data_IF_501487604263
#
_entry.id   IF_501487604263
#
_cell.length_a   1.000
_cell.length_b   1.000
_cell.length_c   1.000
_cell.angle_alpha   90.00
_cell.angle_beta   90.00
_cell.angle_gamma   90.00
#
_symmetry.space_group_name_H-M   'P 1'
#
loop_
_entity.id
_entity.type
_entity.pdbx_description
1 polymer ?
#
# COMPACT_ATOMS: atom_id res chain seq x y z
N UNK A 1 53.34 39.88 -4.21
CA UNK A 1 54.29 38.94 -4.33
C UNK A 1 53.74 37.24 -4.09
N UNK A 2 53.26 36.85 -2.79
CA UNK A 2 52.69 36.19 -2.22
C UNK A 2 51.59 35.79 -3.14
N UNK A 3 50.91 36.56 -3.67
CA UNK A 3 49.16 36.25 -4.20
C UNK A 3 49.41 35.65 -5.93
N UNK A 4 50.69 36.13 -6.08
CA UNK A 4 50.98 35.85 -7.39
C UNK A 4 51.74 34.65 -7.62
N UNK A 5 52.56 34.32 -6.41
CA UNK A 5 53.29 33.02 -6.45
C UNK A 5 51.97 31.88 -6.26
N UNK A 6 51.04 32.32 -5.63
CA UNK A 6 50.19 31.54 -5.36
C UNK A 6 48.86 31.05 -6.39
N UNK A 7 49.14 32.07 -7.24
CA UNK A 7 48.16 31.93 -8.40
C UNK A 7 49.19 31.17 -9.59
N UNK A 8 50.27 31.17 -9.95
CA UNK A 8 51.05 30.25 -10.46
C UNK A 8 50.94 29.28 -10.33
N UNK A 9 51.09 28.42 -8.80
CA UNK A 9 51.11 27.19 -8.57
C UNK A 9 49.74 26.35 -8.60
N UNK A 10 48.49 27.75 -8.67
CA UNK A 10 47.39 27.01 -8.68
C UNK A 10 47.32 26.69 -10.38
N UNK A 11 47.90 27.76 -11.23
CA UNK A 11 47.57 27.63 -12.84
C UNK A 11 48.43 26.28 -13.28
N UNK A 12 49.89 25.64 -12.58
CA UNK A 12 50.55 24.91 -12.66
C UNK A 12 49.74 23.68 -12.18
N UNK A 13 48.92 23.47 -11.28
CA UNK A 13 48.38 22.22 -10.44
C UNK A 13 46.93 22.02 -11.78
N UNK A 14 46.02 23.18 -12.10
CA UNK A 14 45.12 23.36 -12.88
C UNK A 14 45.39 22.66 -13.79
N UNK A 15 46.59 23.03 -14.34
CA UNK A 15 47.13 22.45 -16.22
C UNK A 15 47.43 21.06 -15.89
N UNK A 16 48.28 20.52 -15.03
CA UNK A 16 48.56 19.07 -14.55
C UNK A 16 47.20 18.25 -15.02
N UNK A 17 46.49 18.88 -14.00
CA UNK A 17 44.70 18.40 -13.89
C UNK A 17 44.14 18.23 -15.35
N UNK A 18 44.14 19.52 -16.02
CA UNK A 18 43.82 19.37 -17.47
C UNK A 18 44.09 18.03 -18.06
N UNK A 19 45.56 18.42 -18.53
CA UNK A 19 46.48 17.33 -19.24
C UNK A 19 46.09 15.82 -18.93
N UNK A 20 46.13 15.33 -17.42
CA UNK A 20 45.67 14.20 -17.24
C UNK A 20 44.19 13.46 -16.98
N UNK A 21 43.10 14.86 -16.94
CA UNK A 21 41.89 14.97 -17.41
C UNK A 21 41.79 14.29 -19.12
N UNK A 22 42.95 14.75 -19.70
CA UNK A 22 42.60 14.56 -21.51
C UNK A 22 43.05 13.51 -21.63
N UNK A 23 43.74 12.96 -21.10
CA UNK A 23 44.58 11.32 -21.53
C UNK A 23 43.49 10.56 -21.48
N UNK A 24 43.46 9.89 -22.71
CA UNK A 24 42.08 8.76 -22.45
C UNK A 24 42.74 7.70 -22.12
N UNK A 25 44.01 7.38 -21.94
CA UNK A 25 44.27 5.87 -21.27
C UNK A 25 43.72 5.29 -19.96
N UNK A 26 42.90 6.17 -19.29
CA UNK A 26 42.93 5.54 -17.68
C UNK A 26 41.59 5.59 -17.56
N UNK A 27 40.29 5.13 -18.55
CA UNK A 27 39.02 4.89 -18.40
C UNK A 27 38.60 4.69 -16.77
N UNK A 28 39.15 3.66 -16.11
CA UNK A 28 38.48 3.14 -14.56
C UNK A 28 38.79 3.69 -13.60
N UNK A 29 40.44 4.07 -13.96
CA UNK A 29 40.38 5.47 -12.90
C UNK A 29 40.28 7.09 -12.65
N UNK A 30 40.18 7.49 -14.19
CA UNK A 30 39.37 8.46 -14.27
C UNK A 30 37.67 8.21 -14.10
N UNK A 31 37.01 7.38 -14.04
CA UNK A 31 35.60 7.29 -13.79
C UNK A 31 35.84 7.18 -12.23
N UNK A 32 36.79 6.68 -11.20
CA UNK A 32 36.91 6.46 -10.32
C UNK A 32 37.13 7.90 -9.36
N UNK A 33 37.61 8.24 -9.94
CA UNK A 33 38.23 10.12 -9.52
C UNK A 33 37.36 11.12 -10.06
N UNK A 34 36.58 11.16 -11.09
CA UNK A 34 35.09 11.39 -11.12
C UNK A 34 34.24 11.26 -10.34
N UNK A 35 33.79 10.20 -10.05
CA UNK A 35 32.88 9.97 -8.82
C UNK A 35 33.30 10.38 -7.80
N UNK A 36 34.50 10.23 -7.47
CA UNK A 36 35.32 10.60 -6.14
C UNK A 36 34.77 11.87 -5.89
N UNK A 37 35.10 12.80 -6.48
CA UNK A 37 35.11 14.72 -7.52
C UNK A 37 33.94 14.77 -7.25
N UNK A 38 32.91 13.98 -7.93
CA UNK A 38 31.17 14.49 -7.65
C UNK A 38 30.73 14.39 -6.60
N UNK A 39 31.59 13.26 -5.86
CA UNK A 39 30.83 13.00 -4.37
C UNK A 39 31.09 13.80 -3.21
N UNK A 40 32.32 14.33 -3.49
CA UNK A 40 32.89 15.29 -2.37
C UNK A 40 32.92 16.47 -2.74
N UNK A 41 33.75 16.54 -4.13
CA UNK A 41 33.70 18.60 -4.36
C UNK A 41 33.09 18.83 -5.51
N UNK A 42 31.81 18.37 -6.02
CA UNK A 42 30.92 19.01 -7.11
C UNK A 42 29.14 18.84 -6.53
N UNK A 43 29.35 17.76 -5.11
CA UNK A 43 27.69 18.22 -4.33
C UNK A 43 27.27 19.54 -3.72
N UNK A 44 26.48 19.79 -4.75
CA UNK A 44 25.67 21.38 -4.46
C UNK A 44 25.49 21.84 -3.46
N UNK A 45 26.01 21.12 -2.71
CA UNK A 45 25.71 21.82 -0.58
C UNK A 45 26.88 21.61 -0.15
N UNK A 46 28.28 21.43 -0.14
CA UNK A 46 29.08 21.15 0.58
C UNK A 46 29.59 22.91 0.09
N UNK A 47 30.46 23.08 1.33
CA UNK A 47 31.40 24.19 1.50
C UNK A 47 32.16 24.71 0.41
N UNK A 48 33.00 23.33 0.10
CA UNK A 48 34.31 23.62 -0.97
C UNK A 48 33.71 23.93 -2.20
N UNK A 49 32.64 23.92 -2.87
CA UNK A 49 31.91 24.24 -3.75
C UNK A 49 31.84 25.54 -4.12
N UNK A 50 31.22 25.88 -3.02
CA UNK A 50 31.27 27.90 -2.64
C UNK A 50 32.93 28.30 -2.27
N UNK A 51 33.15 27.59 -1.63
CA UNK A 51 34.36 28.06 -1.62
C UNK A 51 35.33 28.05 -3.04
N UNK A 52 35.24 27.25 -3.49
CA UNK A 52 35.75 27.26 -5.38
C UNK A 52 35.53 28.76 -6.06
N UNK A 53 33.98 28.66 -5.58
CA UNK A 53 33.38 29.70 -6.83
C UNK A 53 33.77 30.84 -6.48
N UNK A 54 33.88 30.84 -4.77
CA UNK A 54 34.62 32.24 -4.19
C UNK A 54 35.90 33.09 -4.47
N UNK A 55 36.53 31.69 -4.98
CA UNK A 55 37.94 31.74 -5.01
C UNK A 55 38.32 32.35 -6.79
N UNK A 56 37.29 31.45 -7.53
CA UNK A 56 36.69 32.02 -8.79
C UNK A 56 37.03 33.45 -8.87
N UNK A 57 35.78 33.62 -8.56
CA UNK A 57 35.26 35.30 -8.65
C UNK A 57 36.13 36.39 -7.58
N UNK A 58 37.12 36.11 -6.83
CA UNK A 58 38.58 37.26 -6.53
C UNK A 58 39.38 36.97 -7.42
N UNK A 59 39.65 35.78 -8.74
CA UNK A 59 40.85 35.44 -9.24
C UNK A 59 40.19 36.03 -10.56
N UNK A 60 38.93 36.02 -10.67
CA UNK A 60 38.27 36.84 -12.36
C UNK A 60 38.59 38.79 -11.83
N UNK A 61 37.90 38.96 -10.33
CA UNK A 61 38.09 40.61 -10.22
C UNK A 61 39.83 40.85 -10.27
N UNK A 62 40.18 39.81 -10.28
CA UNK A 62 41.94 40.25 -10.24
C UNK A 62 42.37 40.44 -11.78
N UNK A 63 41.95 39.65 -12.28
CA UNK A 63 41.79 39.34 -14.27
C UNK A 63 41.06 40.71 -14.72
N UNK A 64 39.94 40.91 -13.96
CA UNK A 64 39.59 42.54 -14.83
C UNK A 64 40.23 43.98 -14.08
N UNK A 65 41.06 43.80 -12.88
CA UNK A 65 41.88 45.24 -12.06
C UNK A 65 43.27 45.05 -13.12
N UNK A 66 44.08 43.81 -13.28
CA UNK A 66 45.36 43.60 -13.96
C UNK A 66 44.73 44.42 -15.48
N UNK A 67 43.52 43.48 -16.32
CA UNK A 67 42.96 44.39 -17.33
C UNK A 67 42.90 45.65 -17.32
N UNK A 68 42.37 46.51 -16.93
CA UNK A 68 42.06 47.91 -16.44
C UNK A 68 43.34 48.64 -16.55
N UNK A 69 44.34 48.11 -15.63
CA UNK A 69 45.85 48.95 -15.64
C UNK A 69 46.53 48.70 -16.93
N UNK A 70 46.32 47.22 -17.11
CA UNK A 70 47.16 47.59 -18.67
C UNK A 70 46.29 48.54 -19.67
N UNK A 71 44.91 48.59 -19.85
CA UNK A 71 44.35 49.24 -20.67
C UNK A 71 44.90 50.34 -20.46
N UNK A 72 44.47 51.06 -19.15
CA UNK A 72 45.00 52.43 -18.89
C UNK A 72 46.22 53.16 -18.98
N UNK A 73 47.24 52.16 -19.08
CA UNK A 73 48.56 52.26 -18.99
C UNK A 73 48.83 52.11 -20.53
N UNK A 74 47.79 52.03 -21.34
CA UNK A 74 48.23 51.46 -22.98
C UNK A 74 47.49 53.10 -23.59
N UNK A 75 47.08 53.83 -22.98
CA UNK A 75 45.46 55.14 -23.35
C UNK A 75 47.13 56.26 -22.37
N UNK A 76 47.96 55.89 -21.82
CA UNK A 76 48.71 57.37 -21.60
C UNK A 76 50.29 57.28 -22.12
N UNK A 77 49.92 58.28 -23.16
CA UNK A 77 51.23 58.38 -23.86
C UNK A 77 52.36 59.18 -23.29
N UNK A 78 52.29 58.67 -22.05
CA UNK A 78 53.08 59.84 -21.52
C UNK A 78 54.50 59.27 -21.16
N UNK A 79 55.42 59.73 -21.55
CA UNK A 79 57.20 59.29 -21.93
C UNK A 79 57.30 58.41 -20.41
N UNK A 80 57.93 57.27 -21.07
CA UNK A 80 57.92 55.80 -20.64
C UNK A 80 59.48 56.17 -19.61
N UNK A 81 59.06 56.68 -18.13
CA UNK A 81 60.38 56.38 -16.96
C UNK A 81 60.27 54.94 -16.85
N UNK A 82 61.09 54.43 -16.50
CA UNK A 82 61.68 52.56 -16.58
C UNK A 82 60.89 52.15 -15.48
N UNK A 83 60.87 53.12 -14.70
CA UNK A 83 59.68 52.25 -13.59
C UNK A 83 58.09 52.23 -13.99
N UNK A 84 57.52 52.88 -14.66
CA UNK A 84 56.53 52.54 -15.42
C UNK A 84 56.36 51.19 -16.53
N UNK A 85 57.28 50.68 -17.44
CA UNK A 85 57.92 49.85 -17.91
C UNK A 85 57.93 48.91 -17.12
N UNK A 86 58.09 48.81 -16.08
CA UNK A 86 58.49 47.26 -15.20
C UNK A 86 56.96 47.27 -14.52
N UNK A 87 56.08 48.00 -13.98
CA UNK A 87 55.03 48.05 -13.60
C UNK A 87 54.13 47.28 -14.96
N UNK A 88 54.11 47.92 -15.66
CA UNK A 88 53.05 47.40 -17.15
C UNK A 88 53.63 45.91 -17.59
N UNK A 89 54.73 45.36 -17.40
CA UNK A 89 55.19 44.25 -17.82
C UNK A 89 54.50 43.53 -16.59
N UNK A 90 55.02 43.41 -15.16
CA UNK A 90 54.28 43.19 -13.93
C UNK A 90 52.84 42.81 -14.13
N UNK A 91 52.09 43.79 -14.72
CA UNK A 91 50.34 44.25 -14.90
C UNK A 91 49.84 42.89 -16.00
N UNK A 92 50.97 42.81 -16.96
CA UNK A 92 50.38 42.05 -18.17
C UNK A 92 51.07 40.58 -18.13
N UNK A 93 52.24 40.65 -17.27
CA UNK A 93 52.22 38.97 -17.09
C UNK A 93 51.51 38.14 -15.96
N UNK A 94 50.64 39.65 -15.13
CA UNK A 94 49.54 38.67 -14.11
C UNK A 94 48.29 38.63 -14.77
N UNK A 95 47.90 39.20 -15.63
CA UNK A 95 46.60 39.29 -16.48
C UNK A 95 47.06 37.74 -17.12
N UNK A 96 47.76 37.58 -18.11
CA UNK A 96 47.95 36.27 -18.62
C UNK A 96 47.85 35.12 -17.75
N UNK A 97 48.36 34.96 -16.45
CA UNK A 97 48.59 34.19 -15.55
C UNK A 97 46.98 33.72 -15.03
N UNK A 98 46.23 35.07 -15.02
CA UNK A 98 45.21 35.16 -13.97
C UNK A 98 44.32 34.44 -15.55
N UNK A 99 44.20 35.13 -16.73
CA UNK A 99 43.18 34.75 -18.03
C UNK A 99 43.22 33.51 -18.28
N UNK A 100 44.73 32.53 -18.06
CA UNK A 100 44.69 31.40 -18.36
C UNK A 100 44.07 30.30 -17.36
N UNK A 101 44.32 30.79 -16.06
CA UNK A 101 43.92 30.27 -15.54
C UNK A 101 42.35 29.95 -14.95
N UNK A 102 41.65 31.09 -15.79
CA UNK A 102 39.89 31.41 -15.53
C UNK A 102 39.67 30.63 -16.59
N UNK A 103 40.67 30.21 -17.75
CA UNK A 103 40.06 29.20 -19.30
C UNK A 103 40.38 27.91 -18.64
N UNK A 104 41.82 27.66 -18.06
CA UNK A 104 42.08 26.17 -17.95
C UNK A 104 40.74 26.24 -16.55
N UNK A 105 40.05 26.57 -15.62
CA UNK A 105 39.21 26.31 -14.53
C UNK A 105 37.99 26.18 -15.59
N UNK A 106 37.36 27.07 -16.55
CA UNK A 106 35.94 26.78 -17.37
C UNK A 106 36.49 25.59 -18.13
N UNK A 107 37.65 25.39 -18.98
CA UNK A 107 37.64 23.71 -19.76
C UNK A 107 37.69 22.71 -18.97
N UNK A 108 38.17 22.73 -17.51
CA UNK A 108 37.57 21.71 -16.24
C UNK A 108 36.48 21.85 -16.08
N UNK A 109 35.55 22.67 -16.15
CA UNK A 109 34.40 22.58 -15.66
C UNK A 109 33.43 21.99 -16.60
N UNK A 110 33.53 22.17 -18.01
CA UNK A 110 33.17 21.42 -19.29
C UNK A 110 33.55 20.32 -19.64
N UNK A 111 34.92 19.97 -19.39
CA UNK A 111 35.60 18.34 -19.85
C UNK A 111 34.82 18.04 -18.63
N UNK A 112 34.55 17.94 -16.92
CA UNK A 112 33.81 17.02 -16.02
C UNK A 112 32.96 17.01 -16.24
N UNK A 113 32.01 17.95 -16.84
CA UNK A 113 30.53 18.00 -17.30
C UNK A 113 29.80 17.10 -18.23
N UNK A 114 30.65 17.24 -19.50
CA UNK A 114 30.78 15.95 -20.53
C UNK A 114 31.53 14.59 -20.23
N UNK A 115 32.15 14.55 -19.25
CA UNK A 115 32.85 13.32 -18.59
C UNK A 115 31.58 12.35 -17.87
N UNK A 116 30.86 13.02 -17.47
CA UNK A 116 29.60 13.00 -16.16
C UNK A 116 28.80 12.29 -17.03
N UNK A 117 28.32 13.14 -17.99
CA UNK A 117 27.42 12.81 -19.37
C UNK A 117 27.36 11.80 -20.08
N UNK A 118 28.51 11.46 -20.50
CA UNK A 118 29.23 10.43 -21.31
C UNK A 118 28.98 8.92 -20.40
N UNK A 119 29.40 9.28 -18.89
CA UNK A 119 29.23 7.86 -18.11
C UNK A 119 28.34 7.59 -17.63
N UNK A 120 27.35 8.57 -17.72
CA UNK A 120 25.75 8.13 -17.85
C UNK A 120 25.23 7.50 -18.65
N UNK A 121 25.41 8.09 -19.75
CA UNK A 121 25.02 7.56 -20.65
C UNK A 121 25.60 5.90 -21.36
N UNK A 122 26.67 5.79 -20.86
CA UNK A 122 27.42 4.50 -21.23
C UNK A 122 26.55 3.36 -20.11
N UNK A 123 26.40 4.32 -19.10
CA UNK A 123 25.55 3.57 -17.67
C UNK A 123 24.10 2.36 -18.91
N UNK A 124 23.63 3.96 -19.52
CA UNK A 124 22.02 3.92 -19.58
C UNK A 124 22.08 2.86 -20.41
N UNK A 125 23.37 2.89 -22.05
CA UNK A 125 23.28 1.78 -23.22
C UNK A 125 23.34 0.47 -22.82
N UNK A 126 24.50 0.37 -21.74
CA UNK A 126 24.60 -1.31 -20.74
C UNK A 126 23.61 -1.60 -20.71
N UNK A 127 22.42 -0.60 -19.97
CA UNK A 127 21.00 -1.41 -19.21
C UNK A 127 20.14 -0.99 -20.41
N UNK A 128 19.98 -0.85 -21.35
CA UNK A 128 19.11 -0.70 -22.47
C UNK A 128 19.40 -1.93 -23.47
N UNK A 129 20.73 -2.03 -23.55
CA UNK A 129 20.94 -3.63 -24.18
C UNK A 129 21.10 -4.84 -23.20
N UNK A 130 21.25 -4.91 -21.77
CA UNK A 130 20.78 -5.60 -20.99
C UNK A 130 19.05 -6.04 -20.41
N UNK A 131 18.24 -4.63 -20.97
CA UNK A 131 16.95 -4.84 -21.33
C UNK A 131 16.74 -5.74 -22.75
N UNK A 132 17.30 -5.42 -23.29
CA UNK A 132 17.14 -5.54 -25.01
C UNK A 132 17.24 -7.03 -24.98
N UNK A 133 18.19 -7.44 -24.51
CA UNK A 133 18.67 -8.66 -24.79
C UNK A 133 17.75 -9.86 -23.96
N UNK A 134 17.49 -9.24 -22.37
CA UNK A 134 16.28 -9.94 -22.02
C UNK A 134 14.87 -9.86 -22.54
N UNK A 135 14.16 -9.27 -23.22
CA UNK A 135 13.83 -8.91 -23.56
C UNK A 135 13.51 -9.56 -25.09
N UNK A 136 14.63 -9.80 -25.81
CA UNK A 136 14.71 -10.77 -26.97
C UNK A 136 14.87 -12.08 -26.56
N UNK A 137 15.39 -12.65 -25.55
CA UNK A 137 15.31 -13.59 -24.95
C UNK A 137 14.44 -14.30 -24.38
N UNK A 138 13.42 -13.73 -23.54
CA UNK A 138 11.81 -13.32 -23.28
C UNK A 138 11.19 -13.87 -24.78
N UNK A 139 10.93 -12.87 -25.64
CA UNK A 139 10.70 -13.70 -27.01
C UNK A 139 11.07 -14.60 -27.59
N UNK A 140 12.06 -15.26 -27.18
CA UNK A 140 13.05 -16.18 -28.23
C UNK A 140 11.86 -17.74 -27.38
N UNK A 141 12.06 -17.65 -26.00
CA UNK A 141 11.65 -18.31 -25.09
C UNK A 141 9.28 -18.49 -25.29
N UNK A 142 9.24 -17.72 -25.63
CA UNK A 142 8.11 -17.39 -25.70
C UNK A 142 7.46 -17.59 -27.16
N UNK A 143 8.47 -18.05 -27.92
CA UNK A 143 8.04 -18.34 -29.50
C UNK A 143 8.41 -19.98 -29.47
N UNK A 144 9.47 -20.33 -28.92
CA UNK A 144 9.89 -21.80 -28.75
C UNK A 144 8.50 -22.49 -27.36
N UNK A 145 8.07 -21.74 -26.84
CA UNK A 145 6.89 -22.21 -26.17
C UNK A 145 5.26 -22.57 -26.92
N UNK A 146 5.42 -21.35 -27.80
CA UNK A 146 4.39 -21.65 -28.86
C UNK A 146 4.77 -22.57 -29.96
N UNK A 147 5.40 -22.79 -30.03
CA UNK A 147 5.95 -23.80 -31.28
C UNK A 147 5.87 -25.08 -30.57
N UNK A 148 5.92 -25.34 -29.18
CA UNK A 148 5.25 -26.63 -28.71
C UNK A 148 4.46 -27.04 -28.26
N UNK A 149 3.25 -25.83 -27.69
CA UNK A 149 2.11 -25.97 -28.07
C UNK A 149 1.38 -26.10 -29.14
N UNK A 150 2.21 -25.48 -30.26
CA UNK A 150 1.40 -25.74 -31.44
C UNK A 150 1.62 -27.33 -32.16
N UNK A 151 2.54 -27.80 -31.81
CA UNK A 151 3.13 -29.44 -31.97
C UNK A 151 2.30 -30.17 -30.87
N UNK A 152 1.90 -29.76 -29.98
CA UNK A 152 1.39 -30.81 -28.99
C UNK A 152 -0.89 -30.30 -29.42
N UNK A 153 -0.72 -29.53 -29.56
CA UNK A 153 -2.13 -29.40 -30.48
C UNK A 153 -2.34 -29.91 -31.51
N UNK A 154 -1.32 -29.75 -32.31
CA UNK A 154 -1.11 -30.47 -34.10
C UNK A 154 -1.47 -32.13 -33.10
N UNK A 155 -0.11 -32.67 -32.60
CA UNK A 155 -0.77 -33.68 -31.82
C UNK A 155 -2.00 -34.42 -31.39
N UNK A 156 -2.36 -33.78 -30.45
CA UNK A 156 -3.46 -33.46 -30.04
C UNK A 156 -4.84 -33.72 -30.81
N UNK A 157 -4.83 -32.79 -31.78
CA UNK A 157 -5.93 -32.55 -32.97
C UNK A 157 -5.57 -33.76 -33.96
N UNK A 158 -4.81 -34.26 -33.87
CA UNK A 158 -4.81 -35.61 -34.68
C UNK A 158 -4.74 -34.81 -36.41
N UNK A 159 -4.22 -33.72 -36.64
CA UNK A 159 -4.00 -32.74 -37.77
C UNK A 159 -3.16 -33.39 -38.62
N UNK A 160 -2.93 -34.32 -39.20
CA UNK A 160 -2.36 -34.53 -40.82
C UNK A 160 -2.99 -34.49 -41.66
N UNK A 161 -3.23 -33.47 -42.12
CA UNK A 161 -3.70 -32.81 -43.22
C UNK A 161 -5.17 -33.29 -43.97
N UNK A 162 -5.75 -33.74 -43.03
CA UNK A 162 -7.05 -33.41 -43.34
C UNK A 162 -8.22 -33.41 -42.54
N UNK A 163 -8.38 -31.95 -42.07
CA UNK A 163 -10.22 -31.50 -41.23
C UNK A 163 -10.92 -32.34 -42.20
N UNK A 164 -11.56 -33.60 -41.54
CA UNK A 164 -12.45 -34.18 -41.38
C UNK A 164 -13.70 -33.17 -41.24
N UNK A 165 -14.95 -32.93 -41.92
CA UNK A 165 -15.90 -32.19 -41.91
C UNK A 165 -16.68 -32.54 -40.70
N UNK A 166 -16.60 -33.51 -40.40
CA UNK A 166 -17.35 -34.95 -39.32
C UNK A 166 -17.02 -34.51 -37.82
N UNK A 167 -15.10 -33.53 -37.89
CA UNK A 167 -15.01 -33.71 -36.39
C UNK A 167 -15.36 -32.12 -35.88
N UNK A 168 -15.73 -31.28 -36.96
CA UNK A 168 -16.22 -29.96 -36.67
C UNK A 168 -17.85 -29.80 -36.23
N UNK A 169 -18.38 -30.63 -36.92
CA UNK A 169 -19.99 -31.08 -36.93
C UNK A 169 -19.99 -31.35 -35.55
N UNK A 170 -19.37 -32.32 -35.17
CA UNK A 170 -19.13 -32.71 -33.97
C UNK A 170 -19.20 -32.08 -32.93
N UNK A 171 -18.49 -31.03 -32.97
CA UNK A 171 -17.79 -30.35 -31.76
C UNK A 171 -18.80 -29.16 -31.63
N UNK A 172 -19.40 -29.06 -32.72
CA UNK A 172 -20.73 -27.38 -32.87
C UNK A 172 -22.09 -28.34 -32.09
N UNK A 173 -22.47 -29.91 -32.78
CA UNK A 173 -23.23 -30.27 -31.76
C UNK A 173 -23.26 -30.32 -30.45
N UNK A 174 -21.97 -30.65 -29.92
CA UNK A 174 -21.60 -30.72 -28.77
C UNK A 174 -21.63 -29.60 -27.42
N UNK A 175 -21.04 -28.61 -28.21
CA UNK A 175 -21.56 -26.81 -27.54
C UNK A 175 -22.82 -26.44 -27.16
N UNK A 176 -23.63 -26.98 -29.13
CA UNK A 176 -24.80 -26.80 -28.64
C UNK A 176 -25.96 -27.56 -27.64
N UNK A 177 -25.49 -28.82 -27.80
CA UNK A 177 -25.61 -29.52 -26.29
C UNK A 177 -25.97 -29.29 -24.57
N UNK A 178 -24.44 -28.32 -25.09
CA UNK A 178 -23.99 -27.51 -23.74
C UNK A 178 -24.70 -26.69 -23.10
N UNK A 179 -24.79 -25.73 -24.16
CA UNK A 179 -26.06 -24.55 -24.30
C UNK A 179 -27.49 -25.06 -23.34
N UNK A 180 -27.85 -26.01 -24.37
CA UNK A 180 -28.98 -26.01 -23.70
C UNK A 180 -28.92 -27.03 -22.38
N UNK A 181 -28.06 -28.04 -21.82
CA UNK A 181 -27.88 -28.42 -20.41
C UNK A 181 -27.97 -26.94 -19.52
N UNK A 182 -26.89 -25.97 -19.65
CA UNK A 182 -26.43 -24.90 -19.23
C UNK A 182 -27.69 -24.21 -18.94
N UNK A 183 -28.81 -24.09 -19.81
CA UNK A 183 -30.08 -23.15 -19.60
C UNK A 183 -30.70 -24.35 -18.62
N UNK A 184 -30.86 -25.89 -18.89
CA UNK A 184 -31.57 -26.45 -18.23
C UNK A 184 -31.17 -26.24 -16.35
N UNK A 185 -30.22 -26.20 -16.39
CA UNK A 185 -29.01 -26.13 -15.38
C UNK A 185 -29.80 -24.77 -14.78
N UNK A 186 -29.69 -24.08 -15.36
CA UNK A 186 -29.89 -22.52 -15.02
C UNK A 186 -31.03 -22.55 -14.07
N UNK A 187 -32.19 -22.97 -15.04
CA UNK A 187 -33.96 -23.09 -14.79
C UNK A 187 -34.01 -23.89 -13.90
N UNK A 188 -33.08 -25.13 -13.02
CA UNK A 188 -33.44 -26.23 -12.28
C UNK A 188 -32.80 -25.36 -10.94
N UNK A 189 -31.81 -24.87 -10.85
CA UNK A 189 -31.03 -24.05 -9.75
C UNK A 189 -32.18 -23.09 -9.63
N UNK A 190 -32.85 -21.98 -10.59
CA UNK A 190 -33.91 -21.05 -9.83
C UNK A 190 -34.97 -21.52 -9.14
N UNK A 191 -35.24 -22.69 -9.71
CA UNK A 191 -35.96 -23.52 -8.65
C UNK A 191 -36.23 -23.72 -7.70
N UNK A 192 -34.68 -24.33 -7.59
CA UNK A 192 -34.49 -24.99 -6.43
C UNK A 192 -34.18 -23.52 -5.12
N UNK A 193 -33.56 -22.61 -5.72
CA UNK A 193 -33.29 -21.40 -4.75
C UNK A 193 -34.59 -21.08 -4.48
N UNK A 194 -35.55 -20.76 -5.37
CA UNK A 194 -37.14 -20.57 -4.72
C UNK A 194 -37.95 -21.73 -3.84
N UNK A 195 -37.44 -22.93 -4.20
CA UNK A 195 -38.14 -23.64 -3.29
C UNK A 195 -37.25 -23.96 -1.75
N UNK A 196 -36.10 -23.58 -1.46
CA UNK A 196 -35.27 -23.32 -0.12
C UNK A 196 -35.54 -22.45 0.21
N UNK A 197 -36.10 -21.17 -0.39
CA UNK A 197 -36.38 -19.76 0.20
C UNK A 197 -38.03 -20.07 0.89
N UNK A 198 -38.89 -21.17 0.06
CA UNK A 198 -40.18 -21.32 0.80
C UNK A 198 -40.08 -22.62 1.86
N UNK A 199 -39.09 -22.97 1.71
CA UNK A 199 -38.74 -23.82 2.74
C UNK A 199 -38.34 -23.30 4.30
N UNK A 200 -37.33 -22.58 3.92
CA UNK A 200 -36.92 -21.88 4.84
C UNK A 200 -38.29 -20.54 5.25
N UNK A 201 -38.77 -20.35 4.96
CA UNK A 201 -40.23 -19.26 5.37
C UNK A 201 -40.99 -20.22 6.24
N UNK A 202 -40.97 -21.33 5.31
CA UNK A 202 -42.12 -22.60 6.26
C UNK A 202 -41.35 -23.01 7.64
N UNK A 203 -40.00 -23.21 7.70
CA UNK A 203 -39.51 -23.40 9.26
C UNK A 203 -39.35 -22.41 10.22
N UNK A 204 -38.97 -21.32 9.57
CA UNK A 204 -39.19 -19.81 10.20
C UNK A 204 -40.64 -19.84 11.18
N UNK A 205 -41.78 -19.92 10.16
CA UNK A 205 -43.50 -20.09 10.76
C UNK A 205 -43.43 -21.28 11.71
N UNK A 206 -43.07 -22.31 11.33
CA UNK A 206 -43.39 -23.15 12.36
C UNK A 206 -42.69 -23.24 13.71
N UNK A 207 -41.10 -23.01 13.77
CA UNK A 207 -40.47 -22.86 14.88
C UNK A 207 -41.48 -21.52 15.79
N UNK A 208 -41.85 -20.81 15.16
CA UNK A 208 -42.56 -18.77 15.76
C UNK A 208 -43.79 -19.99 16.48
N UNK A 209 -44.56 -20.67 15.70
CA UNK A 209 -45.62 -21.74 16.02
C UNK A 209 -45.30 -22.31 17.51
N UNK A 210 -44.33 -23.36 17.48
CA UNK A 210 -43.57 -24.10 18.74
C UNK A 210 -43.35 -23.40 19.51
N UNK A 211 -42.95 -22.31 19.48
CA UNK A 211 -42.48 -21.42 20.53
C UNK A 211 -44.23 -21.12 21.46
N UNK A 212 -45.06 -20.46 20.68
CA UNK A 212 -45.97 -19.86 21.07
C UNK A 212 -47.19 -21.02 21.71
N UNK A 213 -46.85 -22.54 21.44
CA UNK A 213 -47.53 -23.53 21.95
C UNK A 213 -46.53 -24.11 23.23
N UNK A 214 -45.15 -23.67 23.57
CA UNK A 214 -44.27 -24.01 24.30
C UNK A 214 -44.37 -22.83 25.36
N UNK A 215 -45.15 -22.04 24.95
CA UNK A 215 -45.39 -20.45 25.81
C UNK A 215 -46.67 -21.17 26.90
N UNK A 216 -47.57 -21.26 25.69
CA UNK A 216 -49.08 -21.72 26.29
C UNK A 216 -49.20 -23.06 27.19
N UNK A 217 -47.91 -23.59 26.73
CA UNK A 217 -48.05 -24.94 27.10
C UNK A 217 -47.24 -25.26 29.22
N UNK A 218 -46.56 -23.93 28.94
CA UNK A 218 -45.88 -23.23 30.38
C UNK A 218 -47.07 -22.83 31.18
N UNK A 219 -47.85 -22.01 30.65
CA UNK A 219 -48.69 -21.00 31.14
C UNK A 219 -49.95 -22.49 31.79
N UNK A 220 -50.28 -23.05 31.06
CA UNK A 220 -51.62 -23.88 31.41
C UNK A 220 -50.75 -25.05 32.28
N UNK A 221 -49.30 -25.01 32.78
CA UNK A 221 -49.28 -26.09 33.75
C UNK A 221 -48.87 -25.11 34.89
N UNK A 222 -48.57 -23.79 34.84
CA UNK A 222 -48.77 -22.68 36.13
C UNK A 222 -50.19 -22.80 36.54
N UNK A 223 -51.48 -22.30 35.52
CA UNK A 223 -52.50 -22.43 35.72
C UNK A 223 -53.25 -23.67 36.52
N UNK A 224 -52.62 -24.97 36.07
CA UNK A 224 -52.85 -26.38 36.60
C UNK A 224 -52.31 -26.36 38.30
N UNK A 225 -50.98 -25.84 38.35
CA UNK A 225 -50.34 -25.70 39.51
C UNK A 225 -51.63 -24.31 40.52
N UNK A 226 -51.77 -23.40 39.98
CA UNK A 226 -52.58 -22.39 41.06
C UNK A 226 -54.66 -22.96 41.66
N UNK A 227 -54.98 -24.01 40.67
CA UNK A 227 -56.16 -24.76 40.67
C UNK A 227 -55.86 -25.84 41.52
N UNK A 228 -54.64 -26.49 41.60
CA UNK A 228 -54.50 -27.33 42.94
C UNK A 228 -53.75 -26.99 44.15
N UNK A 229 -53.89 -25.41 43.81
CA UNK A 229 -53.31 -25.08 45.44
C UNK A 229 -55.02 -24.46 46.02
N UNK A 230 -56.01 -23.94 44.98
CA UNK A 230 -57.34 -23.37 45.71
C UNK A 230 -58.26 -24.88 45.57
N UNK A 231 -58.05 -25.60 45.00
CA UNK A 231 -58.30 -27.18 45.37
C UNK A 231 -57.99 -27.58 46.89
N UNK A 232 -56.70 -27.44 47.26
CA UNK A 232 -56.44 -27.75 48.68
C UNK A 232 -57.09 -26.86 49.78
N UNK A 233 -57.36 -25.46 49.15
CA UNK A 233 -57.61 -24.54 49.77
C UNK A 233 -59.02 -24.75 49.99
N UNK A 234 -59.68 -25.08 49.24
CA UNK A 234 -61.28 -25.59 49.29
C UNK A 234 -61.28 -26.48 50.16
N UNK A 235 -60.50 -27.76 50.49
CA UNK A 235 -60.63 -29.00 51.30
C UNK A 235 -60.56 -28.77 52.31
N UNK A 236 -59.13 -28.01 52.50
CA UNK A 236 -59.35 -27.29 54.18
C UNK A 236 -60.94 -26.33 54.97
N UNK A 237 -61.07 -25.61 54.05
CA UNK A 237 -62.23 -24.70 54.29
C UNK A 237 -63.15 -25.93 54.34
N UNK A 238 -63.39 -26.93 53.66
CA UNK A 238 -64.53 -27.74 53.63
C UNK A 238 -64.57 -28.76 54.62
N UNK A 239 -63.23 -29.07 55.48
CA UNK A 239 -63.14 -29.08 57.15
C UNK A 239 -63.50 -28.95 58.10
N UNK A 240 -62.95 -27.62 57.78
CA UNK A 240 -63.70 -26.31 58.85
C UNK A 240 -64.79 -25.99 58.81
N UNK A 241 -65.95 -25.97 57.61
CA UNK A 241 -67.18 -26.19 57.94
C UNK A 241 -67.80 -27.49 58.54
N UNK A 242 -67.21 -28.53 58.16
CA UNK A 242 -68.02 -30.07 58.89
C UNK A 242 -67.41 -29.73 60.08
N UNK A 243 -66.42 -29.11 60.55
CA UNK A 243 -66.13 -29.69 62.38
C UNK A 243 -67.31 -27.96 62.91
N UNK A 244 -67.52 -27.11 62.51
CA UNK A 244 -68.59 -26.33 62.88
C UNK A 244 -69.77 -26.52 62.62
N UNK A 245 -70.37 -27.61 61.52
CA UNK A 245 -71.42 -27.95 61.81
C UNK A 245 -71.83 -28.77 62.95
N UNK A 246 -70.50 -29.54 62.94
CA UNK A 246 -70.43 -30.55 64.41
C UNK A 246 -70.73 -29.79 65.37
N UNK A 247 -70.14 -28.83 65.71
CA UNK A 247 -70.06 -27.81 67.00
C UNK A 247 -71.53 -27.55 67.08
N UNK A 248 -72.12 -26.96 65.97
CA UNK A 248 -73.47 -26.31 65.68
C UNK A 248 -74.51 -27.40 66.13
N UNK A 249 -74.55 -28.91 65.59
CA UNK A 249 -75.27 -29.71 65.71
C UNK A 249 -75.56 -30.43 67.01
N UNK A 250 -73.89 -30.04 67.93
CA UNK A 250 -73.82 -30.59 69.62
C UNK A 250 -74.22 -29.38 70.21
N UNK A 251 -74.60 -27.88 69.91
CA UNK A 251 -74.98 -27.10 70.87
C UNK A 251 -76.68 -26.90 70.63
N UNK A 252 -77.11 -27.40 69.48
CA UNK A 252 -78.40 -27.70 69.32
C UNK A 252 -79.00 -28.59 70.06
N UNK A 253 -78.10 -29.84 70.34
CA UNK A 253 -78.64 -31.08 71.01
C UNK A 253 -78.43 -30.56 72.69
N UNK A 254 -77.37 -29.56 73.01
CA UNK A 254 -77.76 -29.40 74.37
C UNK A 254 -78.57 -28.00 74.46
N UNK A 255 -79.05 -27.64 73.86
CA UNK A 255 -80.23 -26.58 73.25
C UNK A 255 -81.39 -27.33 74.06
N UNK A 256 -81.52 -28.51 73.21
CA UNK A 256 -82.80 -29.02 73.62
C UNK A 256 -82.70 -29.79 74.03
N UNK A 257 -81.76 -30.34 74.71
CA UNK A 257 -81.60 -31.04 76.71
C UNK A 257 -82.04 -29.86 77.50
N UNK A 258 -81.57 -28.62 77.55
CA UNK A 258 -82.09 -27.67 78.54
C UNK A 258 -83.06 -27.33 78.48
N UNK A 259 -84.41 -27.50 76.98
CA UNK A 259 -85.32 -26.64 77.17
C UNK A 259 -86.13 -28.49 77.28
N UNK A 260 -85.85 -29.51 77.42
CA UNK A 260 -86.39 -30.51 78.11
C UNK A 260 -86.40 -30.47 79.71
N UNK A 261 -85.14 -29.89 80.11
CA UNK A 261 -85.10 -30.10 81.74
C UNK A 261 -85.81 -28.67 82.35
N UNK A 262 -86.09 -27.73 81.41
CA UNK A 262 -86.71 -26.38 81.89
C UNK A 262 -88.34 -26.54 81.58
N UNK A 263 -88.77 -28.10 81.03
CA UNK A 263 -90.20 -28.26 80.75
C UNK A 263 -90.60 -29.09 81.91
N UNK A 264 -89.44 -29.85 82.39
CA UNK A 264 -89.30 -30.90 83.38
C UNK A 264 -89.52 -30.29 84.84
N UNK A 265 -88.89 -29.25 84.89
CA UNK A 265 -88.81 -28.42 85.72
C UNK A 265 -90.25 -27.39 86.51
N UNK A 266 -90.51 -26.76 85.30
CA UNK A 266 -92.04 -25.91 85.09
C UNK A 266 -92.89 -27.04 85.28
N UNK A 267 -92.83 -28.80 85.27
CA UNK A 267 -93.71 -30.02 85.35
C UNK A 267 -94.13 -29.97 87.01
N UNK A 268 -92.62 -29.93 87.60
CA UNK A 268 -92.75 -30.47 89.29
C UNK A 268 -93.00 -29.27 90.13
N UNK A 269 -93.43 -27.77 89.26
CA UNK A 269 -93.47 -26.80 89.88
C UNK A 269 -94.96 -26.40 90.02
N UNK A 270 -96.06 -27.25 89.44
CA UNK A 270 -97.19 -27.26 89.20
C UNK A 270 -97.92 -28.48 89.90
#
# INVERSE_FOLDING_TARGET
>A
MFINLMMFWLMCVEGLICILLCIPFFKHATQAVVTFLSSNVFTPKSHLTTAGYGILALVFIMFLANLQTTYNHHMSDEAMSDGFRIRLLAAQRDMYISGICLFLNLLLQMLYSSMVLNIKLEKSLGAMEKQAKGASSSYTKLLEEHEIVQKQLKKLVGLDGSTDMTTLEKLLKENATYETELATLKKTAAASESAIAQVKKQADSQSAAYMKLLDESTAQADQAKEVIDLHAQVLELKKTINDVTKDRDALKSQIQDYDFMFAEAKKKAE
#
